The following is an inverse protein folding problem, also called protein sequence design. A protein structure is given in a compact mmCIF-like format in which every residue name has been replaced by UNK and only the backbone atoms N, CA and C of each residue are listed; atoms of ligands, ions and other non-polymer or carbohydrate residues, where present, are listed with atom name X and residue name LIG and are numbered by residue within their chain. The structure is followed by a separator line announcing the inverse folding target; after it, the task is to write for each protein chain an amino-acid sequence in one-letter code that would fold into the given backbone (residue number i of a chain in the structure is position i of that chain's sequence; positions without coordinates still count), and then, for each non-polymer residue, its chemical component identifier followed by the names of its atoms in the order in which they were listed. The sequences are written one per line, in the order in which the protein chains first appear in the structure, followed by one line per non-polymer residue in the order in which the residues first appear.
data_IF_470557299390
#
_entry.id   IF_470557299390
#
_cell.length_a   1.000
_cell.length_b   1.000
_cell.length_c   1.000
_cell.angle_alpha   90.00
_cell.angle_beta   90.00
_cell.angle_gamma   90.00
#
_symmetry.space_group_name_H-M   'P 1'
#
loop_
_entity.id
_entity.type
_entity.pdbx_description
1 polymer ?
#
# COMPACT_ATOMS: atom_id res chain seq x y z
N UNK A 1 -14.31 -22.12 -11.27
CA UNK A 1 -15.10 -20.67 -10.28
C UNK A 1 -13.77 -20.23 -9.59
N UNK A 2 -13.60 -18.89 -10.46
CA UNK A 2 -12.27 -17.85 -9.97
C UNK A 2 -12.96 -16.98 -10.26
N UNK A 3 -14.08 -15.97 -9.61
CA UNK A 3 -15.02 -15.09 -10.58
C UNK A 3 -14.26 -13.67 -9.57
N UNK A 4 -13.06 -13.00 -9.61
CA UNK A 4 -13.10 -11.83 -9.34
C UNK A 4 -12.63 -10.67 -10.54
N UNK A 5 -13.96 -10.33 -10.66
CA UNK A 5 -13.91 -8.82 -11.55
C UNK A 5 -13.58 -7.62 -12.20
N UNK A 6 -13.50 -7.64 -13.55
CA UNK A 6 -13.13 -6.53 -14.84
C UNK A 6 -13.59 -5.18 -14.38
N UNK A 7 -12.21 -4.52 -15.08
CA UNK A 7 -12.03 -3.11 -15.06
C UNK A 7 -11.78 -2.42 -16.49
N UNK A 8 -12.55 -2.18 -17.24
CA UNK A 8 -12.56 -1.46 -18.39
C UNK A 8 -13.08 -0.50 -17.84
N UNK A 9 -12.35 0.57 -17.60
CA UNK A 9 -12.82 2.18 -18.28
C UNK A 9 -13.22 2.60 -18.84
N UNK A 10 -14.48 2.75 -19.80
CA UNK A 10 -14.59 3.55 -20.57
C UNK A 10 -14.77 5.12 -20.00
N UNK A 11 -14.80 5.54 -21.16
CA UNK A 11 -14.28 7.11 -20.07
C UNK A 11 -13.72 8.28 -19.42
N UNK A 12 -12.37 7.91 -19.23
CA UNK A 12 -11.57 9.08 -18.65
C UNK A 12 -11.10 8.85 -17.20
N UNK A 13 -11.81 7.49 -16.97
CA UNK A 13 -10.92 7.04 -15.60
C UNK A 13 -9.99 6.15 -15.92
N UNK A 14 -8.52 7.03 -15.78
CA UNK A 14 -7.26 6.00 -15.17
C UNK A 14 -7.39 5.27 -14.02
N UNK A 15 -8.08 4.06 -13.76
CA UNK A 15 -7.61 3.08 -13.32
C UNK A 15 -5.70 3.06 -13.04
N UNK A 16 -5.62 4.23 -11.84
CA UNK A 16 -4.16 4.58 -11.45
C UNK A 16 -4.15 3.12 -10.69
N UNK A 17 -3.03 2.76 -10.65
CA UNK A 17 -3.10 0.85 -10.51
C UNK A 17 -3.47 0.73 -8.92
N UNK A 18 -4.08 -0.30 -8.53
CA UNK A 18 -4.20 -1.16 -7.00
C UNK A 18 -3.39 -0.68 -6.35
N UNK A 19 -2.98 -0.05 -5.82
CA UNK A 19 -1.88 0.09 -4.40
C UNK A 19 -2.30 -0.50 -3.27
N UNK A 20 -1.45 -2.23 -3.50
CA UNK A 20 -1.94 -3.04 -2.66
C UNK A 20 -2.03 -2.18 -0.71
N UNK A 21 -3.13 -2.57 -0.28
CA UNK A 21 -3.18 -2.05 0.98
C UNK A 21 -3.19 -3.23 1.97
N UNK A 22 -2.61 -2.94 3.75
CA UNK A 22 -2.38 -3.88 4.19
C UNK A 22 -3.71 -3.66 5.65
N UNK A 23 -4.52 -4.51 6.04
CA UNK A 23 -5.30 -4.19 7.49
C UNK A 23 -4.94 -5.47 8.24
N UNK A 24 -4.28 -4.79 9.15
CA UNK A 24 -2.98 -5.34 10.37
C UNK A 24 -3.22 -4.73 11.76
N UNK A 25 -2.97 -5.34 12.88
CA UNK A 25 -2.81 -5.16 14.00
C UNK A 25 -2.30 -4.05 14.63
N UNK A 26 -2.02 -2.99 15.35
CA UNK A 26 -1.42 -1.95 15.55
C UNK A 26 -0.06 -2.36 16.33
N UNK A 27 -0.01 -3.11 16.69
CA UNK A 27 0.94 -4.09 17.80
C UNK A 27 1.99 -4.36 16.82
N UNK A 28 1.57 -5.13 15.74
CA UNK A 28 2.40 -5.71 15.34
C UNK A 28 2.96 -4.67 13.92
N UNK A 29 2.49 -3.41 13.89
CA UNK A 29 3.19 -2.34 13.39
C UNK A 29 4.06 -1.59 13.48
N UNK A 30 3.99 -1.24 15.25
CA UNK A 30 4.32 -0.23 15.78
C UNK A 30 5.25 0.45 15.71
N UNK A 31 6.69 -0.15 15.11
CA UNK A 31 7.59 0.62 14.39
C UNK A 31 7.86 0.81 13.03
N UNK A 32 6.58 0.74 12.47
CA UNK A 32 6.70 0.94 11.00
C UNK A 32 6.45 2.34 10.56
N UNK A 33 7.25 2.66 9.22
CA UNK A 33 6.91 4.20 9.08
C UNK A 33 7.06 4.24 7.50
N UNK A 34 6.52 5.63 6.85
CA UNK A 34 6.31 5.75 6.24
C UNK A 34 7.71 5.60 5.41
N UNK A 35 7.73 4.80 4.05
CA UNK A 35 9.25 4.76 3.03
C UNK A 35 9.69 3.58 3.77
N UNK A 36 9.22 2.77 4.63
CA UNK A 36 9.87 1.40 5.02
C UNK A 36 9.63 0.60 4.43
N UNK A 37 10.62 -0.14 3.44
CA UNK A 37 10.53 -1.39 2.85
C UNK A 37 10.09 -2.98 3.37
N UNK A 38 8.93 -3.30 2.65
CA UNK A 38 8.29 -4.41 3.56
C UNK A 38 8.48 -5.50 2.18
N UNK A 39 8.92 -6.59 2.76
CA UNK A 39 8.44 -8.10 1.55
C UNK A 39 7.56 -8.79 1.96
N UNK A 40 6.49 -9.10 1.39
CA UNK A 40 6.04 -9.78 1.30
C UNK A 40 5.88 -11.23 -0.02
N UNK A 41 5.96 -12.62 0.62
CA UNK A 41 6.75 -12.98 -0.11
C UNK A 41 7.92 -13.02 -0.95
N UNK A 42 8.00 -13.14 -2.16
CA UNK A 42 8.70 -12.98 -3.47
C UNK A 42 8.66 -11.06 -3.99
N UNK A 43 7.78 -10.60 -3.62
CA UNK A 43 7.19 -9.05 -3.92
C UNK A 43 7.86 -8.09 -2.86
N UNK A 44 8.64 -6.96 -3.40
CA UNK A 44 8.96 -5.88 -2.71
C UNK A 44 8.24 -4.79 -2.66
N UNK A 45 7.39 -4.34 -1.62
CA UNK A 45 6.76 -3.40 -1.36
C UNK A 45 7.27 -1.85 -0.22
N UNK A 46 6.92 -0.58 -0.26
CA UNK A 46 7.08 0.18 0.28
C UNK A 46 5.96 0.88 1.10
N UNK A 47 5.98 1.59 2.38
CA UNK A 47 4.55 1.57 2.93
C UNK A 47 4.60 3.10 2.41
N UNK A 48 2.78 3.66 1.93
CA UNK A 48 3.01 4.74 1.24
C UNK A 48 2.42 5.71 2.07
N UNK A 49 1.50 4.99 3.11
CA UNK A 49 0.92 5.59 4.25
C UNK A 49 0.13 4.74 5.41
N UNK A 50 0.11 4.98 6.27
CA UNK A 50 -0.13 4.43 7.72
C UNK A 50 -1.57 5.39 8.12
N UNK A 51 -2.70 4.63 8.32
CA UNK A 51 -3.87 5.32 8.73
C UNK A 51 -3.64 5.34 10.43
N UNK A 52 -4.14 6.19 10.88
CA UNK A 52 -4.56 6.14 12.63
C UNK A 52 -5.00 4.69 13.00
N UNK A 53 -4.81 4.62 14.48
CA UNK A 53 -5.18 3.35 14.90
C UNK A 53 -6.34 3.47 15.12
N UNK A 54 -7.11 2.91 14.84
CA UNK A 54 -8.66 2.43 14.34
C UNK A 54 -8.75 1.31 15.53
N UNK A 55 -8.98 1.11 17.33
CA UNK A 55 -9.33 0.28 17.87
C UNK A 55 -8.39 -0.91 18.15
N UNK A 56 -7.25 -0.36 17.38
CA UNK A 56 -6.32 -2.12 17.70
C UNK A 56 -5.44 -2.04 16.38
N UNK A 57 -6.07 -1.73 15.36
CA UNK A 57 -6.05 -2.28 14.02
C UNK A 57 -5.33 -0.88 12.98
N UNK A 58 -4.72 -0.93 12.30
CA UNK A 58 -4.35 0.38 11.05
C UNK A 58 -4.59 -0.67 9.75
N UNK A 59 -5.30 0.28 8.94
CA UNK A 59 -4.92 0.14 7.67
C UNK A 59 -3.74 1.05 6.62
N UNK A 60 -3.12 0.05 6.23
CA UNK A 60 -1.57 0.79 5.50
C UNK A 60 -1.48 0.82 3.98
N UNK A 61 -1.31 1.47 3.21
CA UNK A 61 -1.31 1.53 1.77
C UNK A 61 0.22 1.35 1.54
N UNK A 62 0.20 0.48 0.41
CA UNK A 62 1.65 -0.04 -0.07
C UNK A 62 2.12 0.61 -1.47
N UNK A 63 2.88 1.21 -1.69
CA UNK A 63 3.63 0.93 -3.07
C UNK A 63 4.17 0.00 -3.43
N UNK A 64 4.19 -0.34 -4.62
CA UNK A 64 5.08 -1.26 -5.39
C UNK A 64 6.68 -1.00 -5.94
N UNK A 65 7.44 -2.11 -5.53
CA UNK A 65 8.83 -2.05 -6.02
C UNK A 65 9.54 -1.39 -4.42
N UNK A 66 10.68 -0.28 -4.55
CA UNK A 66 11.47 0.03 -3.76
C UNK A 66 10.36 1.71 -3.84
N UNK A 67 10.96 2.43 -2.12
CA UNK A 67 10.34 3.78 -1.88
C UNK A 67 11.13 4.90 -3.43
N UNK A 68 10.53 5.98 -3.42
CA UNK A 68 11.00 6.72 -4.12
C UNK A 68 12.39 7.52 -3.32
N UNK A 69 13.26 7.68 -3.57
CA UNK A 69 14.20 8.21 -3.06
C UNK A 69 13.71 9.86 -2.73
N UNK A 70 13.78 10.39 -1.38
CA UNK A 70 13.06 11.11 -1.16
C UNK A 70 13.76 12.32 -1.91
N UNK A 71 13.76 12.68 -2.64
CA UNK A 71 15.12 13.76 -3.52
C UNK A 71 14.35 14.51 -4.98
N UNK A 72 13.22 14.72 -4.45
CA UNK A 72 12.36 16.24 -5.73
C UNK A 72 12.17 16.94 -4.96
N UNK A 73 12.88 18.20 -4.11
CA UNK A 73 12.86 19.27 -3.63
C UNK A 73 14.01 20.05 -4.74
N UNK A 74 13.83 20.70 -5.13
CA UNK A 74 15.00 21.57 -6.17
C UNK A 74 14.12 22.82 -6.53
#
# INVERSE_FOLDING_TARGET
EEEENLGYASNGVRIEGCSPSLFVKSDEISGLKRLDVIYIGKNVFWVDRIAPDDCGSRHIWLGVGMPPTENRLR
#
